data_IF_536728144037
#
_entry.id   IF_536728144037
#
_cell.length_a   1.000
_cell.length_b   1.000
_cell.length_c   1.000
_cell.angle_alpha   90.00
_cell.angle_beta   90.00
_cell.angle_gamma   90.00
#
_symmetry.space_group_name_H-M   'P 1'
#
loop_
_entity.id
_entity.type
_entity.pdbx_description
1 polymer ?
#
# COMPACT_ATOMS: atom_id res chain seq x y z
N UNK A 1 -10.04 -14.20 10.14
CA UNK A 1 -10.63 -12.67 9.56
C UNK A 1 -10.41 -12.72 8.11
N UNK A 2 -11.15 -13.52 7.77
CA UNK A 2 -11.20 -13.22 5.82
C UNK A 2 -11.49 -12.04 5.52
N UNK A 3 -10.76 -11.42 4.83
CA UNK A 3 -10.02 -9.92 4.24
C UNK A 3 -11.14 -9.59 3.07
N UNK A 4 -12.34 -9.18 2.98
CA UNK A 4 -12.88 -9.25 1.86
C UNK A 4 -12.00 -7.87 1.04
N UNK A 5 -11.33 -8.77 -0.49
CA UNK A 5 -11.09 -7.59 -1.02
C UNK A 5 -12.19 -6.11 -1.45
N UNK A 6 -11.65 -4.98 -0.74
CA UNK A 6 -12.36 -3.67 -1.51
C UNK A 6 -12.11 -3.67 -3.16
N UNK A 7 -13.21 -3.65 -3.68
CA UNK A 7 -13.61 -2.74 -5.74
C UNK A 7 -12.81 -1.52 -5.38
N UNK A 8 -12.15 -1.39 -5.96
CA UNK A 8 -12.06 0.04 -6.56
C UNK A 8 -11.67 0.26 -8.03
N UNK A 9 -11.85 1.55 -8.04
CA UNK A 9 -11.45 2.11 -9.54
C UNK A 9 -10.24 3.15 -9.68
N UNK A 10 -9.63 3.14 -10.86
CA UNK A 10 -9.24 4.40 -10.77
C UNK A 10 -9.59 5.33 -11.96
N UNK A 11 -9.70 6.42 -11.32
CA UNK A 11 -10.29 7.75 -11.91
C UNK A 11 -9.36 7.67 -13.26
N UNK A 12 -9.91 8.92 -14.08
CA UNK A 12 -9.52 9.51 -15.19
C UNK A 12 -7.93 10.61 -14.86
N UNK A 13 -7.40 10.87 -13.57
CA UNK A 13 -6.42 11.35 -13.25
C UNK A 13 -5.35 10.04 -12.14
N UNK A 14 -5.61 8.42 -13.24
CA UNK A 14 -4.91 7.53 -12.44
C UNK A 14 -4.75 7.91 -10.81
N UNK A 15 -5.87 7.77 -10.11
CA UNK A 15 -5.80 8.18 -8.91
C UNK A 15 -6.80 7.14 -8.44
N UNK A 16 -6.45 5.96 -7.12
CA UNK A 16 -7.59 5.40 -6.15
C UNK A 16 -7.70 5.82 -5.02
N UNK A 17 -9.29 5.79 -4.75
CA UNK A 17 -9.43 6.01 -3.59
C UNK A 17 -9.66 4.74 -3.16
N UNK A 18 -8.95 4.62 -1.39
CA UNK A 18 -8.66 3.72 -0.83
C UNK A 18 -10.11 3.50 0.67
N UNK A 19 -10.62 2.74 0.99
CA UNK A 19 -11.70 2.73 2.40
C UNK A 19 -10.76 2.88 3.27
N UNK A 20 -11.66 3.69 4.08
CA UNK A 20 -10.84 3.97 5.53
C UNK A 20 -10.77 2.43 6.17
N UNK A 21 -11.37 1.38 6.45
CA UNK A 21 -11.34 -0.13 6.86
C UNK A 21 -9.88 -0.64 6.11
N UNK A 22 -9.70 -0.20 4.98
CA UNK A 22 -8.48 -1.01 4.38
C UNK A 22 -6.92 -0.48 4.71
N UNK A 23 -7.11 1.18 5.21
CA UNK A 23 -6.07 1.52 5.43
C UNK A 23 -6.03 1.70 6.94
N UNK A 24 -7.49 1.40 7.89
CA UNK A 24 -6.96 0.79 8.90
C UNK A 24 -6.09 -0.52 9.28
N UNK A 25 -6.76 -1.71 8.64
CA UNK A 25 -5.76 -2.50 8.66
C UNK A 25 -4.10 -3.09 8.20
N UNK A 26 -3.99 -1.94 7.18
CA UNK A 26 -2.81 -1.57 7.05
C UNK A 26 -1.87 -0.84 7.44
N UNK A 27 -2.50 -0.33 9.18
CA UNK A 27 -1.80 0.10 9.86
C UNK A 27 -1.50 1.81 9.08
N UNK A 28 -2.29 2.09 8.13
CA UNK A 28 -2.30 3.46 7.69
C UNK A 28 -3.03 4.48 7.60
N UNK A 29 -2.55 5.77 8.11
CA UNK A 29 -3.57 6.99 8.29
C UNK A 29 -3.71 7.51 6.96
N UNK A 30 -4.63 8.85 7.21
CA UNK A 30 -4.69 10.14 5.68
C UNK A 30 -3.19 10.65 6.36
N UNK A 31 -2.53 11.13 4.90
CA UNK A 31 -1.38 11.74 4.86
C UNK A 31 -0.17 11.10 5.23
N UNK A 32 -0.24 9.29 5.27
CA UNK A 32 1.08 8.25 5.44
C UNK A 32 1.59 8.56 4.39
N UNK A 33 3.23 8.58 4.84
CA UNK A 33 3.98 8.29 2.99
C UNK A 33 4.23 6.93 2.38
N UNK A 34 3.45 6.85 1.41
CA UNK A 34 3.78 5.25 1.17
C UNK A 34 4.90 5.22 -0.10
N UNK A 35 5.59 4.09 0.13
CA UNK A 35 6.32 3.25 -1.40
C UNK A 35 5.18 2.90 -2.54
N UNK A 36 5.03 2.93 -3.41
CA UNK A 36 4.67 1.82 -4.92
C UNK A 36 5.18 1.71 -5.46
N UNK A 37 4.96 0.07 -5.82
CA UNK A 37 6.05 -0.53 -6.78
C UNK A 37 5.21 -1.77 -7.19
N UNK A 38 5.29 -1.94 -8.49
CA UNK A 38 4.61 -3.50 -9.24
C UNK A 38 5.56 -4.12 -9.31
N UNK A 39 4.62 -5.85 -8.58
CA UNK A 39 5.42 -6.94 -8.02
C UNK A 39 6.01 -7.49 -9.64
N UNK A 40 5.28 -6.74 -10.82
CA UNK A 40 5.77 -7.62 -12.03
C UNK A 40 4.43 -9.20 -12.07
N UNK A 41 3.95 -9.40 -11.41
CA UNK A 41 2.63 -10.46 -11.86
C UNK A 41 1.40 -9.60 -12.18
N UNK A 42 1.18 -8.10 -12.07
CA UNK A 42 -0.05 -7.47 -12.64
C UNK A 42 -0.48 -7.01 -10.93
N UNK A 43 0.36 -6.96 -9.51
CA UNK A 43 0.04 -6.44 -8.72
C UNK A 43 0.76 -5.31 -8.19
N UNK A 44 0.27 -4.00 -7.37
CA UNK A 44 0.59 -3.10 -6.87
C UNK A 44 0.64 -3.23 -5.96
N UNK A 45 2.11 -3.00 -5.06
CA UNK A 45 1.96 -2.88 -3.67
C UNK A 45 2.52 -1.70 -2.58
N UNK A 46 1.43 -0.77 -2.05
CA UNK A 46 1.71 -0.11 -1.23
C UNK A 46 2.16 -0.66 0.25
N UNK A 47 3.11 0.18 0.33
CA UNK A 47 3.77 -0.10 1.32
C UNK A 47 4.53 0.76 2.47
N UNK A 48 4.08 0.81 3.79
CA UNK A 48 4.72 2.33 4.40
C UNK A 48 6.17 2.74 4.19
N UNK A 49 6.26 3.87 3.83
CA UNK A 49 7.88 4.28 3.83
C UNK A 49 8.64 3.81 4.72
N UNK A 50 8.43 4.06 5.99
CA UNK A 50 9.30 3.74 7.12
C UNK A 50 9.50 2.53 7.25
N UNK A 51 8.65 1.60 6.88
CA UNK A 51 8.78 -0.07 6.92
C UNK A 51 9.73 -0.46 6.31
N UNK A 52 10.00 0.18 5.17
CA UNK A 52 11.01 -0.40 3.79
C UNK A 52 11.94 0.35 3.75
N UNK A 53 12.15 1.16 4.79
CA UNK A 53 13.69 1.89 5.26
C UNK A 53 13.94 0.98 6.46
N UNK A 54 13.74 0.56 7.31
CA UNK A 54 13.87 -0.18 8.30
C UNK A 54 14.29 -1.35 7.79
N UNK A 55 13.69 -1.79 6.68
CA UNK A 55 14.11 -3.67 5.91
C UNK A 55 15.20 -3.10 5.42
N UNK A 56 15.45 -2.21 4.81
CA UNK A 56 16.43 -1.81 4.22
C UNK A 56 17.80 -1.53 4.55
N UNK A 57 17.88 -1.24 6.11
CA UNK A 57 18.29 -0.87 6.62
C UNK A 57 18.66 -2.10 7.37
N UNK A 58 18.22 -2.98 8.20
CA UNK A 58 18.07 -4.68 8.50
C UNK A 58 18.45 -5.33 7.97
N UNK A 59 17.89 -6.02 6.79
CA UNK A 59 18.09 -7.29 5.80
C UNK A 59 18.89 -6.88 4.52
N UNK A 60 18.51 -5.29 4.19
CA UNK A 60 19.29 -4.75 3.05
C UNK A 60 18.31 -5.00 1.51
N UNK A 61 17.36 -5.37 2.00
CA UNK A 61 16.57 -5.50 0.64
C UNK A 61 15.03 -4.73 0.95
N UNK A 62 14.32 -4.45 -0.20
CA UNK A 62 13.13 -2.85 -0.10
C UNK A 62 11.97 -4.44 -0.42
#
# INVERSE_FOLDING_TARGET
MIREPAEVTIDENGRVELPVGLLAEAGLGCGSRLLAYSAGDGRIVLRRAEDAVADLLGDGDL
#
